data_IF_399721557029
#
_entry.id   IF_399721557029
#
_cell.length_a   1.000
_cell.length_b   1.000
_cell.length_c   1.000
_cell.angle_alpha   90.00
_cell.angle_beta   90.00
_cell.angle_gamma   90.00
#
_symmetry.space_group_name_H-M   'P 1'
#
loop_
_entity.id
_entity.type
_entity.pdbx_description
1 polymer ?
#
# COMPACT_ATOMS: atom_id res chain seq x y z
N UNK A 1 1.11 14.62 -13.00
CA UNK A 1 -0.27 13.97 -12.15
C UNK A 1 -1.10 14.78 -11.84
N UNK A 2 -2.15 14.59 -12.73
CA UNK A 2 -3.78 15.36 -12.33
C UNK A 2 -4.61 14.16 -11.56
N UNK A 3 -4.27 13.71 -10.38
CA UNK A 3 -5.16 12.67 -10.08
C UNK A 3 -5.69 13.48 -9.01
N UNK A 4 -7.21 12.85 -8.66
CA UNK A 4 -7.67 13.61 -7.71
C UNK A 4 -8.25 12.38 -6.83
N UNK A 5 -8.02 12.50 -5.72
CA UNK A 5 -8.44 11.52 -4.46
C UNK A 5 -9.96 11.55 -4.28
N UNK A 6 -10.42 10.13 -4.64
CA UNK A 6 -11.78 10.24 -3.78
C UNK A 6 -12.02 9.89 -2.31
N UNK A 7 -12.13 10.89 -1.58
CA UNK A 7 -12.43 10.80 0.14
C UNK A 7 -14.00 10.46 0.06
N UNK A 8 -14.31 9.12 0.47
CA UNK A 8 -15.79 8.66 0.65
C UNK A 8 -15.78 8.03 1.81
N UNK A 9 -16.46 8.63 2.73
CA UNK A 9 -16.35 7.45 4.21
C UNK A 9 -16.79 6.22 3.73
N UNK A 10 -16.40 5.31 4.27
CA UNK A 10 -16.80 4.25 4.62
C UNK A 10 -16.68 3.51 2.79
N UNK A 11 -16.30 3.93 1.83
CA UNK A 11 -15.62 3.52 0.68
C UNK A 11 -14.43 2.40 0.66
N UNK A 12 -14.55 1.68 -0.57
CA UNK A 12 -13.88 0.57 -0.65
C UNK A 12 -13.05 1.10 -2.14
N UNK A 13 -11.55 0.81 -1.54
CA UNK A 13 -11.02 1.47 -2.68
C UNK A 13 -9.68 0.32 -3.53
N UNK A 14 -9.40 0.80 -4.48
CA UNK A 14 -8.68 -0.03 -5.25
C UNK A 14 -7.15 0.54 -5.29
N UNK A 15 -5.96 0.12 -5.07
CA UNK A 15 -4.90 0.69 -4.57
C UNK A 15 -3.54 -0.12 -5.93
N UNK A 16 -2.75 0.14 -6.37
CA UNK A 16 -1.62 -0.62 -6.76
C UNK A 16 -0.24 0.20 -6.19
N UNK A 17 0.46 -0.58 -5.12
CA UNK A 17 1.61 -0.05 -4.91
C UNK A 17 2.79 -0.82 -5.53
N UNK A 18 4.11 0.15 -6.00
CA UNK A 18 5.25 -0.67 -6.40
C UNK A 18 6.36 -0.97 -5.45
N UNK A 19 7.19 -1.73 -5.64
CA UNK A 19 8.88 -1.02 -4.91
C UNK A 19 9.48 -0.24 -5.83
N UNK A 20 10.35 0.72 -5.43
CA UNK A 20 10.76 1.63 -6.26
C UNK A 20 11.88 1.51 -7.10
N UNK A 21 12.81 0.16 -6.02
CA UNK A 21 14.18 -0.76 -6.73
C UNK A 21 13.13 -2.08 -6.68
N UNK A 22 12.81 -2.42 -8.24
CA UNK A 22 12.26 -3.92 -8.62
C UNK A 22 12.94 -5.43 -8.26
N UNK A 23 14.57 -4.91 -7.82
CA UNK A 23 15.47 -6.01 -7.27
C UNK A 23 15.23 -6.56 -6.04
N UNK A 24 14.70 -5.59 -5.29
CA UNK A 24 14.10 -5.97 -4.11
C UNK A 24 13.09 -6.45 -3.82
N UNK A 25 13.10 -7.81 -2.86
CA UNK A 25 11.50 -8.27 -2.29
C UNK A 25 11.25 -8.08 -1.15
N UNK A 26 11.36 -6.38 -0.64
CA UNK A 26 10.80 -6.25 0.41
C UNK A 26 9.58 -6.59 1.25
N UNK A 27 8.68 -6.29 0.16
CA UNK A 27 7.65 -6.84 0.50
C UNK A 27 6.53 -8.49 0.14
N UNK A 28 7.66 -8.83 0.34
CA UNK A 28 7.70 -10.43 0.66
C UNK A 28 8.75 -11.29 1.47
N UNK A 29 10.01 -10.92 1.30
CA UNK A 29 10.60 -11.88 2.35
C UNK A 29 10.52 -10.99 3.63
N UNK A 30 10.23 -9.85 3.99
CA UNK A 30 10.15 -9.73 5.56
C UNK A 30 8.31 -9.44 5.39
N UNK A 31 7.48 -10.31 4.53
CA UNK A 31 6.00 -9.64 4.49
C UNK A 31 5.23 -9.80 5.71
N UNK A 32 5.80 -10.21 7.31
CA UNK A 32 5.08 -10.30 8.24
C UNK A 32 5.41 -8.55 8.92
N UNK A 33 6.43 -7.92 8.92
CA UNK A 33 6.57 -6.76 8.81
C UNK A 33 5.64 -5.63 8.39
N UNK A 34 5.31 -5.88 6.66
CA UNK A 34 4.30 -5.62 5.90
C UNK A 34 3.16 -5.80 6.50
N UNK A 35 2.61 -6.94 6.87
CA UNK A 35 1.49 -6.97 7.24
C UNK A 35 0.99 -6.38 8.64
N UNK A 36 1.68 -6.05 9.45
CA UNK A 36 1.68 -5.37 10.73
C UNK A 36 1.48 -3.79 10.59
N UNK A 37 2.47 -3.73 9.66
CA UNK A 37 2.63 -2.43 9.17
C UNK A 37 0.83 -1.95 8.78
N UNK A 38 0.16 -2.35 8.04
CA UNK A 38 -0.91 -2.24 7.22
C UNK A 38 -2.27 -2.42 8.02
N UNK A 39 -2.01 -2.75 9.26
CA UNK A 39 -2.95 -3.01 10.05
C UNK A 39 -2.83 -1.23 10.95
N UNK A 40 -1.77 -1.09 11.17
CA UNK A 40 -1.56 0.12 12.39
C UNK A 40 -1.98 1.62 10.86
N UNK A 41 -2.45 1.82 10.27
CA UNK A 41 -2.59 2.35 9.41
C UNK A 41 -4.01 2.77 9.56
N UNK A 42 -4.75 3.88 9.93
CA UNK A 42 -6.05 4.70 10.16
C UNK A 42 -6.79 5.22 8.28
#
# INVERSE_FOLDING_TARGET
MQYRRADVKGGTYFFTVNLAQRHLRLLLDPVEIFRETVKTVK
#
